data_IF_539388138012
#
_entry.id   IF_539388138012
#
_cell.length_a   1.000
_cell.length_b   1.000
_cell.length_c   1.000
_cell.angle_alpha   90.00
_cell.angle_beta   90.00
_cell.angle_gamma   90.00
#
_symmetry.space_group_name_H-M   'P 1'
#
loop_
_entity.id
_entity.type
_entity.pdbx_description
1 polymer ?
#
# COMPACT_ATOMS: atom_id res chain seq x y z
N UNK A 1 -5.81 -13.84 -10.83
CA UNK A 1 -4.87 -13.44 -10.13
C UNK A 1 -5.43 -13.27 -8.71
N UNK A 2 -4.59 -13.63 -7.28
CA UNK A 2 -5.33 -12.51 -6.47
C UNK A 2 -4.14 -11.54 -6.38
N UNK A 3 -4.80 -10.46 -5.09
CA UNK A 3 -4.14 -9.40 -5.50
C UNK A 3 -2.94 -9.81 -4.10
N UNK A 4 -2.92 -10.15 -3.53
CA UNK A 4 -1.61 -10.07 -2.26
C UNK A 4 -0.36 -11.37 -3.42
N UNK A 5 -0.57 -11.98 -3.76
CA UNK A 5 0.39 -13.30 -4.67
C UNK A 5 1.02 -12.47 -5.97
N UNK A 6 -0.15 -11.45 -6.06
CA UNK A 6 -0.01 -10.66 -7.67
C UNK A 6 1.70 -9.81 -7.10
N UNK A 7 1.14 -9.05 -5.60
CA UNK A 7 2.02 -8.20 -5.63
C UNK A 7 3.14 -8.54 -4.76
N UNK A 8 3.03 -10.04 -4.41
CA UNK A 8 4.40 -10.58 -3.65
C UNK A 8 5.31 -10.74 -4.75
N UNK A 9 4.60 -11.45 -6.06
CA UNK A 9 5.60 -11.49 -7.13
C UNK A 9 6.14 -10.61 -7.61
N UNK A 10 5.46 -9.51 -8.05
CA UNK A 10 5.63 -7.68 -8.71
C UNK A 10 6.80 -7.54 -7.83
N UNK A 11 6.98 -7.61 -6.29
CA UNK A 11 8.00 -6.97 -5.16
C UNK A 11 9.57 -8.10 -5.59
N UNK A 12 9.19 -9.33 -5.46
CA UNK A 12 10.62 -10.16 -5.54
C UNK A 12 10.95 -10.52 -6.57
N UNK A 13 10.07 -10.92 -7.80
CA UNK A 13 9.97 -11.41 -8.93
C UNK A 13 9.50 -13.19 -8.70
N UNK A 14 9.46 -13.44 -8.31
CA UNK A 14 9.07 -14.81 -7.72
C UNK A 14 7.89 -15.45 -7.57
N UNK A 15 7.22 -16.42 -7.84
CA UNK A 15 6.35 -17.57 -7.87
C UNK A 15 5.52 -16.93 -6.52
N UNK A 16 4.68 -16.96 -6.25
CA UNK A 16 3.55 -16.84 -4.78
C UNK A 16 4.34 -18.08 -3.81
N UNK A 17 3.84 -19.14 -3.82
CA UNK A 17 4.78 -19.96 -2.60
C UNK A 17 6.05 -19.42 -2.43
N UNK A 18 7.00 -19.04 -3.27
CA UNK A 18 8.63 -18.73 -3.06
C UNK A 18 8.54 -17.37 -2.40
N UNK A 19 7.72 -16.59 -2.83
CA UNK A 19 8.01 -15.01 -2.08
C UNK A 19 6.77 -15.51 -0.63
N UNK A 20 6.07 -16.24 -0.27
CA UNK A 20 5.28 -16.01 1.44
C UNK A 20 4.12 -15.90 1.13
N UNK A 21 3.49 -15.86 0.00
CA UNK A 21 2.05 -15.54 -0.20
C UNK A 21 1.25 -15.89 -1.23
N UNK A 22 1.33 -17.23 -0.79
CA UNK A 22 0.35 -18.20 -1.62
C UNK A 22 -1.41 -17.42 -1.81
N UNK A 23 -2.00 -17.18 -1.06
CA UNK A 23 -2.89 -16.16 -1.06
C UNK A 23 -3.09 -14.83 -0.56
N UNK A 24 -4.40 -14.56 -0.29
CA UNK A 24 -4.32 -13.00 0.69
C UNK A 24 -4.22 -13.22 1.43
N UNK A 25 -3.65 -12.08 1.93
CA UNK A 25 -3.05 -11.95 3.73
C UNK A 25 -3.86 -11.41 3.93
N UNK A 26 -4.72 -12.05 5.49
CA UNK A 26 -5.42 -11.43 6.25
C UNK A 26 -4.81 -12.17 7.68
N UNK A 27 -5.74 -12.17 8.66
CA UNK A 27 -5.53 -12.78 10.04
C UNK A 27 -6.06 -14.41 10.53
N UNK A 28 -6.63 -14.80 9.30
CA UNK A 28 -6.89 -16.28 8.98
C UNK A 28 -6.13 -16.69 7.88
N UNK A 29 -4.98 -16.26 8.08
CA UNK A 29 -4.38 -17.34 6.96
C UNK A 29 -2.62 -16.76 7.65
N UNK A 30 -2.08 -16.90 8.47
CA UNK A 30 -0.90 -16.60 8.86
C UNK A 30 0.49 -17.11 8.32
N UNK A 31 0.41 -17.98 7.27
CA UNK A 31 1.27 -18.16 6.22
C UNK A 31 1.32 -17.66 5.48
N UNK A 32 0.38 -16.52 5.17
CA UNK A 32 0.09 -15.78 3.63
C UNK A 32 0.94 -14.24 4.27
N UNK A 33 2.28 -14.13 3.99
CA UNK A 33 3.05 -12.79 4.28
C UNK A 33 4.21 -12.80 3.33
N UNK A 34 4.33 -11.67 3.18
CA UNK A 34 6.01 -12.07 2.56
C UNK A 34 7.22 -12.49 3.44
N UNK A 35 8.04 -13.08 2.79
CA UNK A 35 9.02 -13.04 3.61
C UNK A 35 9.99 -12.28 3.68
N UNK A 36 10.68 -12.21 5.14
CA UNK A 36 11.66 -11.36 5.26
C UNK A 36 13.02 -11.72 4.70
N UNK A 37 12.96 -12.86 4.31
CA UNK A 37 14.57 -13.64 4.14
C UNK A 37 14.71 -13.50 2.35
N UNK A 38 13.66 -12.61 1.71
CA UNK A 38 13.87 -12.32 0.52
C UNK A 38 14.02 -11.35 -0.18
N UNK A 39 15.06 -11.23 -1.05
CA UNK A 39 15.42 -9.82 -1.69
C UNK A 39 13.80 -9.06 -2.51
N UNK A 40 13.63 -7.74 -2.68
CA UNK A 40 12.68 -7.30 -3.31
C UNK A 40 13.26 -6.16 -4.18
N UNK A 41 12.79 -5.75 -4.80
CA UNK A 41 13.49 -5.14 -6.07
C UNK A 41 13.35 -3.59 -5.50
N UNK A 42 13.25 -2.95 -4.45
CA UNK A 42 13.68 -1.83 -3.20
C UNK A 42 14.77 -2.07 -2.73
N UNK A 43 14.68 -3.59 -2.19
CA UNK A 43 16.01 -3.65 -1.25
C UNK A 43 17.58 -3.68 -2.34
N UNK A 44 17.47 -4.17 -3.92
CA UNK A 44 18.17 -4.07 -4.88
C UNK A 44 18.35 -2.51 -5.12
N UNK A 45 17.62 -1.57 -5.35
CA UNK A 45 17.79 -0.21 -5.41
C UNK A 45 18.42 0.79 -4.37
N UNK A 46 17.64 0.26 -3.03
CA UNK A 46 18.67 0.90 -1.52
C UNK A 46 19.75 0.70 -1.89
N UNK A 47 20.07 -0.67 -2.46
CA UNK A 47 21.77 -1.21 -1.96
C UNK A 47 22.44 -0.95 -3.29
N UNK A 48 21.97 -0.09 -3.92
CA UNK A 48 22.41 0.22 -5.00
C UNK A 48 22.55 1.90 -5.01
N UNK A 49 22.25 2.47 -3.38
CA UNK A 49 22.18 3.74 -3.06
C UNK A 49 20.83 5.21 -3.36
N UNK A 50 19.99 3.79 -4.05
CA UNK A 50 18.83 5.07 -4.50
C UNK A 50 18.08 4.86 -3.27
N UNK A 51 17.52 6.46 -3.17
CA UNK A 51 16.26 6.69 -1.83
C UNK A 51 15.12 5.84 -2.44
N UNK A 52 14.43 5.01 -1.76
CA UNK A 52 13.31 3.84 -2.21
C UNK A 52 11.94 4.28 -1.54
N UNK A 53 10.70 4.61 -2.24
CA UNK A 53 9.70 5.13 -1.66
C UNK A 53 8.13 4.26 -2.02
N UNK A 54 7.28 3.68 -1.33
CA UNK A 54 6.21 3.02 -1.33
C UNK A 54 5.07 3.98 -0.83
N UNK A 55 3.82 3.86 -2.00
CA UNK A 55 2.80 4.74 -1.43
C UNK A 55 1.94 4.08 -2.24
N UNK A 56 0.41 3.80 -1.02
CA UNK A 56 -0.97 3.96 -1.11
C UNK A 56 -0.89 2.29 -1.05
N UNK A 57 -1.48 1.47 -1.45
CA UNK A 57 -1.65 -0.69 -1.16
C UNK A 57 -1.26 -1.13 -1.53
N UNK A 58 -0.25 -2.05 0.06
CA UNK A 58 0.40 -2.97 0.11
C UNK A 58 0.03 -4.51 -0.36
N UNK A 59 -0.67 -4.71 0.77
CA UNK A 59 -1.54 -5.98 1.31
C UNK A 59 -0.57 -7.37 0.40
N UNK A 60 0.88 -7.43 1.47
CA UNK A 60 1.64 -8.33 1.08
C UNK A 60 1.75 -8.44 2.42
N UNK A 61 1.33 -8.18 3.78
CA UNK A 61 1.66 -8.52 4.82
C UNK A 61 0.96 -9.30 5.55
N UNK A 62 0.86 -9.84 6.58
CA UNK A 62 -0.36 -10.48 7.39
C UNK A 62 -0.54 -9.68 8.86
N UNK A 63 -2.18 -8.91 9.24
CA UNK A 63 -2.54 -8.04 9.94
C UNK A 63 -1.74 -8.40 11.14
N UNK A 64 -0.63 -7.62 12.37
CA UNK A 64 -0.48 -7.96 13.50
C UNK A 64 -1.14 -6.96 14.28
N UNK A 65 -0.96 -7.04 15.46
CA UNK A 65 -1.07 -6.33 16.73
C UNK A 65 0.02 -5.20 16.80
N UNK A 66 0.79 -4.93 15.45
CA UNK A 66 1.95 -3.87 15.54
C UNK A 66 1.69 -2.28 15.15
N UNK A 67 0.09 -2.22 14.97
CA UNK A 67 -0.24 -0.74 14.78
C UNK A 67 0.41 -0.08 16.45
N UNK A 68 1.43 1.19 16.19
CA UNK A 68 2.10 1.83 16.68
C UNK A 68 1.22 2.51 17.79
N UNK A 69 -0.38 2.91 16.74
CA UNK A 69 -1.01 3.68 17.68
C UNK A 69 -2.22 2.95 18.47
N UNK A 70 -2.65 2.00 17.84
CA UNK A 70 -3.21 0.62 18.21
C UNK A 70 -2.46 -0.62 19.00
N UNK A 71 -1.46 -0.72 20.24
CA UNK A 71 -0.26 -1.08 20.39
C UNK A 71 -1.57 -2.55 20.82
N UNK A 72 -1.51 -3.98 20.73
CA UNK A 72 -1.19 -5.00 21.40
C UNK A 72 -2.92 -5.27 20.50
N UNK A 73 -3.44 -4.56 19.29
CA UNK A 73 -4.93 -4.82 18.75
C UNK A 73 -4.55 -4.89 16.91
N UNK A 74 -5.64 -5.82 16.49
CA UNK A 74 -5.31 -5.18 14.47
C UNK A 74 -5.82 -4.26 14.44
N UNK A 75 -5.40 -3.17 13.32
CA UNK A 75 -5.57 -2.51 12.63
C UNK A 75 -7.56 -2.47 12.59
N UNK A 76 -7.96 -3.53 12.36
CA UNK A 76 -9.18 -3.79 12.20
C UNK A 76 -10.01 -4.33 13.09
N UNK A 77 -11.26 -3.95 13.91
CA UNK A 77 -12.31 -4.83 14.52
C UNK A 77 -12.93 -5.78 13.87
N UNK A 78 -12.49 -6.70 12.74
CA UNK A 78 -13.02 -7.14 12.23
C UNK A 78 -12.73 -8.50 12.06
N UNK A 79 -13.27 -9.72 11.85
CA UNK A 79 -12.84 -10.57 11.46
C UNK A 79 -13.04 -11.60 10.25
N UNK A 80 -12.65 -11.76 9.58
CA UNK A 80 -10.81 -12.09 9.40
C UNK A 80 -10.38 -10.20 9.06
N UNK A 81 -9.44 -10.16 9.80
CA UNK A 81 -8.65 -8.64 9.57
C UNK A 81 -8.21 -8.60 8.70
N UNK A 82 -8.43 -8.08 7.62
CA UNK A 82 -7.44 -7.86 6.08
C UNK A 82 -6.53 -6.61 6.16
N UNK A 83 -6.17 -5.48 6.68
CA UNK A 83 -5.68 -4.37 7.01
C UNK A 83 -4.51 -4.94 8.01
N UNK A 84 -3.51 -4.16 7.50
CA UNK A 84 -1.87 -4.28 8.22
C UNK A 84 -1.19 -3.00 7.97
N UNK A 85 -0.67 -2.98 9.23
CA UNK A 85 0.74 -1.50 9.64
C UNK A 85 1.73 -2.43 9.49
N UNK A 86 2.88 -1.99 8.26
CA UNK A 86 4.37 -2.56 8.30
C UNK A 86 5.18 -2.15 8.76
N UNK A 87 5.70 -3.01 9.88
CA UNK A 87 6.51 -1.93 10.70
C UNK A 87 7.86 -2.11 9.89
N UNK A 88 9.07 -1.11 10.19
CA UNK A 88 10.49 -0.46 9.47
C UNK A 88 11.03 -2.18 8.95
N UNK A 89 10.79 -2.41 9.86
CA UNK A 89 11.84 -3.71 9.60
C UNK A 89 11.30 -5.19 8.23
N UNK A 90 9.98 -4.55 8.26
CA UNK A 90 9.45 -5.40 6.74
C UNK A 90 9.28 -4.67 5.79
N UNK A 91 9.88 -2.90 5.90
CA UNK A 91 9.60 -2.52 3.96
C UNK A 91 10.48 -2.71 2.82
N UNK A 92 11.46 -3.75 3.09
CA UNK A 92 12.19 -3.75 1.77
C UNK A 92 13.19 -3.02 1.11
N UNK A 93 13.97 -2.41 2.15
CA UNK A 93 14.89 -1.06 1.70
C UNK A 93 13.68 0.47 1.27
N UNK A 94 12.72 0.40 1.35
CA UNK A 94 11.54 1.44 1.34
C UNK A 94 12.18 2.15 3.14
N UNK A 95 12.70 3.54 2.48
CA UNK A 95 12.79 3.76 3.99
C UNK A 95 12.23 5.20 3.74
N UNK A 96 11.19 5.74 2.16
CA UNK A 96 10.16 6.21 2.62
C UNK A 96 8.94 5.98 2.44
N UNK A 97 7.92 6.28 3.49
CA UNK A 97 6.53 5.57 3.69
C UNK A 97 5.25 6.01 3.98
N UNK A 98 4.26 5.81 3.13
CA UNK A 98 3.26 6.04 3.04
C UNK A 98 1.93 4.93 2.48
N UNK A 99 1.48 4.29 3.46
CA UNK A 99 0.95 3.40 2.97
C UNK A 99 -0.04 2.29 4.05
N UNK A 100 -0.47 1.64 3.69
CA UNK A 100 -1.39 0.85 4.44
C UNK A 100 -1.56 -0.77 3.36
N UNK A 101 -2.58 -1.50 4.65
CA UNK A 101 -2.12 -2.99 4.07
C UNK A 101 -3.34 -3.20 2.94
N UNK A 102 -4.07 -3.25 3.00
CA UNK A 102 -5.35 -3.44 2.20
C UNK A 102 -7.18 -2.77 2.81
N UNK A 103 -7.61 -1.66 2.38
CA UNK A 103 -8.79 -0.95 3.06
C UNK A 103 -9.57 -0.23 2.12
N UNK A 104 -10.65 -0.25 1.65
CA UNK A 104 -11.43 -0.37 0.41
C UNK A 104 -12.63 0.58 1.01
N UNK A 105 -12.00 1.50 1.53
CA UNK A 105 -12.57 2.97 2.03
C UNK A 105 -11.82 3.97 0.59
N UNK A 106 -12.35 4.34 -0.73
CA UNK A 106 -11.70 5.45 -1.16
C UNK A 106 -11.78 6.59 -1.01
N UNK A 107 -13.05 7.18 -0.51
CA UNK A 107 -12.88 8.70 -0.03
C UNK A 107 -12.67 8.70 1.30
N UNK A 108 -12.21 7.64 2.13
CA UNK A 108 -11.75 8.11 3.96
C UNK A 108 -10.66 6.68 3.47
N UNK A 109 -9.61 7.40 3.14
CA UNK A 109 -8.44 6.43 3.19
C UNK A 109 -7.66 6.40 4.40
N UNK A 110 -7.11 5.67 5.25
CA UNK A 110 -5.90 5.68 5.88
C UNK A 110 -4.55 5.25 5.23
N UNK A 111 -3.67 6.14 5.89
CA UNK A 111 -1.97 5.45 5.76
C UNK A 111 -1.23 5.95 6.99
N UNK A 112 -0.36 5.15 7.05
CA UNK A 112 0.84 4.86 8.06
C UNK A 112 2.26 5.53 7.04
N UNK A 113 2.57 7.07 8.02
CA UNK A 113 3.79 7.34 7.29
C UNK A 113 4.93 6.52 7.65
N UNK A 114 6.36 7.55 7.57
CA UNK A 114 7.63 6.21 7.57
C UNK A 114 7.87 6.60 8.97
N UNK A 115 7.33 7.35 9.80
CA UNK A 115 7.37 7.03 11.61
C UNK A 115 6.13 6.29 12.40
N UNK A 116 5.36 5.83 11.20
CA UNK A 116 4.05 4.71 12.06
C UNK A 116 3.11 6.05 12.48
N UNK A 117 3.30 7.24 11.88
CA UNK A 117 1.88 8.23 12.33
C UNK A 117 0.94 7.60 11.46
N UNK A 118 -0.31 7.16 11.94
CA UNK A 118 -1.56 7.26 10.78
C UNK A 118 -2.15 8.83 10.48
N UNK A 119 -2.57 8.81 9.20
CA UNK A 119 -3.30 10.05 8.82
C UNK A 119 -4.62 9.02 8.03
N UNK A 120 -5.76 9.85 8.71
CA UNK A 120 -6.60 9.61 7.75
C UNK A 120 -7.61 10.93 7.44
N UNK A 121 -7.05 10.66 5.73
CA UNK A 121 -7.88 11.80 5.10
C UNK A 121 -8.82 11.79 4.49
N UNK A 122 -9.88 12.65 4.26
CA UNK A 122 -10.98 12.76 3.86
C UNK A 122 -10.87 13.21 2.25
N UNK A 123 -10.81 12.45 1.06
CA UNK A 123 -10.29 12.32 -0.21
C UNK A 123 -9.58 11.35 -0.53
N UNK A 124 -10.76 11.63 -1.74
CA UNK A 124 -10.36 10.63 -3.35
C UNK A 124 -9.00 10.05 -3.05
N UNK A 125 -8.91 8.66 -2.80
CA UNK A 125 -7.44 8.02 -2.54
C UNK A 125 -6.27 8.15 -3.49
N UNK A 126 -6.85 8.12 -5.18
CA UNK A 126 -5.64 8.09 -5.52
C UNK A 126 -5.32 9.33 -5.93
N UNK A 127 -6.21 10.95 -5.69
CA UNK A 127 -5.72 12.37 -5.63
C UNK A 127 -4.83 12.35 -4.74
N UNK A 128 -5.18 12.24 -3.60
CA UNK A 128 -4.36 12.31 -2.47
C UNK A 128 -3.04 11.30 -2.22
N UNK A 129 -2.99 10.00 -3.10
CA UNK A 129 -1.56 9.50 -3.01
C UNK A 129 -1.09 10.13 -4.12
N UNK A 130 -1.43 10.74 -5.25
CA UNK A 130 -0.62 11.39 -6.20
C UNK A 130 -0.15 13.08 -5.49
N UNK A 131 -0.28 13.51 -4.88
CA UNK A 131 -0.53 14.56 -4.31
C UNK A 131 0.72 13.93 -3.39
N UNK A 132 0.74 13.04 -2.79
CA UNK A 132 2.07 12.77 -1.81
C UNK A 132 3.35 12.15 -2.65
N UNK A 133 2.86 11.79 -3.86
CA UNK A 133 3.99 11.50 -4.89
C UNK A 133 4.59 12.51 -5.17
N UNK A 134 3.92 14.10 -5.51
CA UNK A 134 4.30 15.30 -6.36
C UNK A 134 4.75 15.42 -5.37
N UNK A 135 4.79 15.88 -4.21
CA UNK A 135 5.17 16.17 -3.32
C UNK A 135 6.95 15.61 -2.82
N UNK A 136 6.74 13.98 -2.65
CA UNK A 136 8.06 13.28 -2.55
C UNK A 136 8.97 13.84 -3.49
N UNK A 137 8.26 13.74 -5.18
CA UNK A 137 9.15 14.30 -6.21
C UNK A 137 10.33 15.98 -6.02
N UNK A 138 8.89 17.02 -5.38
CA UNK A 138 9.34 17.99 -5.32
C UNK A 138 10.55 18.23 -3.92
N UNK A 139 10.72 16.80 -3.30
CA UNK A 139 11.40 16.68 -1.61
C UNK A 139 10.86 18.03 -0.94
N UNK A 140 9.36 18.22 -1.29
CA UNK A 140 8.91 18.93 -0.10
C UNK A 140 9.21 18.36 1.27
N UNK A 141 9.62 19.17 2.34
CA UNK A 141 10.06 18.60 4.00
C UNK A 141 11.65 17.93 3.90
N UNK A 142 12.10 18.56 2.89
CA UNK A 142 13.92 17.51 2.81
C UNK A 142 13.57 15.82 3.04
N UNK A 143 12.66 15.24 2.73
CA UNK A 143 12.21 14.00 2.99
C UNK A 143 12.96 12.85 2.16
N UNK A 144 13.78 13.39 1.02
CA UNK A 144 15.09 12.29 0.53
C UNK A 144 16.16 13.43 0.08
N UNK A 145 17.52 12.45 -0.19
CA UNK A 145 18.59 13.18 -0.53
C UNK A 145 18.87 13.37 -2.08
N UNK A 146 18.65 14.82 -2.35
CA UNK A 146 18.49 15.40 -3.45
C UNK A 146 19.39 14.94 -4.78
N UNK A 147 20.50 14.99 -3.86
CA UNK A 147 21.76 14.14 -4.48
C UNK A 147 21.37 12.70 -5.46
N UNK A 148 20.80 12.02 -4.03
CA UNK A 148 20.70 10.51 -4.90
C UNK A 148 19.62 10.10 -5.93
N UNK A 149 19.54 9.14 -6.67
CA UNK A 149 18.66 9.07 -7.77
C UNK A 149 17.41 8.20 -7.10
N UNK A 150 16.04 7.83 -7.03
CA UNK A 150 15.16 7.51 -6.09
C UNK A 150 14.44 6.24 -7.07
N UNK A 151 13.91 5.62 -6.44
CA UNK A 151 12.36 4.43 -6.89
C UNK A 151 11.25 5.12 -6.07
N UNK A 152 10.48 4.59 -7.08
CA UNK A 152 9.07 5.30 -5.94
C UNK A 152 7.94 3.65 -6.67
N UNK A 153 7.69 3.16 -5.61
CA UNK A 153 5.80 2.42 -6.15
C UNK A 153 4.58 2.73 -6.00
N UNK A 154 3.93 2.53 -6.59
CA UNK A 154 2.44 3.43 -6.08
C UNK A 154 1.63 2.32 -5.95
N UNK A 155 0.88 1.66 -5.18
CA UNK A 155 0.07 0.67 -5.19
C UNK A 155 -1.39 1.64 -4.97
N UNK A 156 -2.03 2.31 -6.00
CA UNK A 156 -3.64 2.72 -5.96
C UNK A 156 -4.47 1.75 -5.62
N UNK A 157 -5.34 1.51 -4.83
CA UNK A 157 -6.46 1.01 -4.77
C UNK A 157 -7.63 0.68 -5.66
N UNK A 158 -8.06 2.14 -6.42
CA UNK A 158 -9.00 1.70 -7.12
C UNK A 158 -8.05 1.05 -8.79
N UNK A 159 -8.59 0.66 -9.60
CA UNK A 159 -10.55 0.29 -9.80
C UNK A 159 -10.67 -0.71 -8.36
N UNK A 160 -10.20 -1.37 -7.38
CA UNK A 160 -10.94 -1.71 -6.64
C UNK A 160 -12.56 -1.77 -6.22
N UNK A 161 -12.62 -2.93 -5.89
CA UNK A 161 -14.70 -2.67 -4.92
C UNK A 161 -13.95 -1.72 -3.88
N UNK A 162 -15.20 -0.42 -3.41
CA UNK A 162 -16.39 -1.00 -3.54
C UNK A 162 -17.05 -0.81 -5.21
N UNK A 163 -18.01 -0.67 -5.79
CA UNK A 163 -18.65 -0.13 -6.54
C UNK A 163 -20.20 -0.06 -6.45
N UNK A 164 -20.39 0.21 -5.18
CA UNK A 164 -21.80 0.17 -4.94
C UNK A 164 -22.88 1.28 -4.80
N UNK A 165 -22.44 2.43 -5.20
CA UNK A 165 -23.17 3.63 -5.30
C UNK A 165 -22.10 4.77 -6.08
N UNK A 166 -22.72 5.77 -6.05
CA UNK A 166 -21.69 7.40 -6.46
C UNK A 166 -20.77 7.80 -5.36
N UNK A 167 -21.04 7.27 -4.11
CA UNK A 167 -20.35 7.26 -2.79
C UNK A 167 -18.80 6.50 -2.91
N UNK A 168 -18.41 5.77 -4.12
CA UNK A 168 -17.72 5.24 -4.09
C UNK A 168 -16.78 5.13 -5.34
N UNK A 169 -17.41 6.19 -6.25
CA UNK A 169 -16.43 6.90 -7.33
C UNK A 169 -16.00 8.83 -6.92
N UNK A 170 -15.72 9.30 -7.79
CA UNK A 170 -15.84 10.55 -7.74
C UNK A 170 -17.00 10.98 -9.10
N UNK A 171 -17.90 11.81 -8.56
CA UNK A 171 -19.31 12.01 -9.66
C UNK A 171 -18.98 12.78 -11.16
N UNK A 172 -18.07 13.74 -10.86
CA UNK A 172 -17.51 14.22 -12.20
C UNK A 172 -16.96 12.94 -12.77
N UNK A 173 -16.15 12.16 -12.73
CA UNK A 173 -15.55 10.53 -13.15
C UNK A 173 -17.28 10.10 -14.26
N UNK A 174 -17.77 9.60 -12.97
CA UNK A 174 -19.27 8.85 -13.38
C UNK A 174 -19.91 9.47 -14.32
N UNK A 175 -20.05 11.00 -14.63
CA UNK A 175 -20.78 11.68 -15.21
C UNK A 175 -20.35 11.50 -16.32
N UNK A 176 -19.26 11.66 -16.48
CA UNK A 176 -18.27 10.71 -18.02
C UNK A 176 -18.98 9.37 -18.79
N UNK A 177 -19.58 8.94 -18.14
CA UNK A 177 -19.38 7.53 -18.68
C UNK A 177 -21.15 7.34 -18.48
N UNK A 178 -21.94 7.36 -17.52
CA UNK A 178 -23.33 7.29 -17.23
C UNK A 178 -24.39 6.92 -18.01
N UNK A 179 -24.03 7.49 -19.54
CA UNK A 179 -24.71 7.90 -20.32
C UNK A 179 -24.45 6.95 -22.00
N UNK A 180 -23.04 6.40 -21.44
CA UNK A 180 -22.44 5.63 -22.67
C UNK A 180 -23.31 3.88 -22.66
N UNK A 181 -22.92 3.83 -23.86
CA UNK A 181 -23.37 2.14 -24.27
C UNK A 181 -21.91 1.36 -23.79
N UNK A 182 -22.17 0.31 -23.01
CA UNK A 182 -21.24 -0.58 -22.89
C UNK A 182 -20.50 -1.32 -23.91
N UNK A 183 -19.63 -1.14 -24.44
CA UNK A 183 -19.23 -2.14 -25.66
C UNK A 183 -18.94 -3.79 -25.20
#
# INVERSE_FOLDING_TARGET
PLSSPHRGSLLTGMYPNKSGIPLNCNSDRPISSLREDVDCVSDVFSNAGYDCAYFGKLHADFPTPNDPQRPGKYVEDRVPAWDAYTPKDRRHGFNYWYAYGTFDEHKNPHYWDTDGKRHDPREWSPLHESGKVVSYLKNEGNVRDPKKPFFIMVGMNPPHSPYRSLDDCMEQDFNLYKDRPLD
#
